data_IF_803793159031
#
_entry.id   IF_803793159031
#
_cell.length_a   1.000
_cell.length_b   1.000
_cell.length_c   1.000
_cell.angle_alpha   90.00
_cell.angle_beta   90.00
_cell.angle_gamma   90.00
#
_symmetry.space_group_name_H-M   'P 1'
#
loop_
_entity.id
_entity.type
_entity.pdbx_description
1 polymer ?
#
# COMPACT_ATOMS: atom_id res chain seq x y z
N UNK A 1 15.16 16.04 5.33
CA UNK A 1 13.47 15.68 4.89
C UNK A 1 12.80 16.91 5.39
N UNK A 2 12.44 17.49 6.34
CA UNK A 2 11.79 18.52 7.53
C UNK A 2 11.77 19.75 6.63
N UNK A 3 12.84 19.65 5.74
CA UNK A 3 13.39 21.16 4.98
C UNK A 3 12.48 20.87 3.41
N UNK A 4 12.05 19.99 3.08
CA UNK A 4 11.26 19.92 1.82
C UNK A 4 9.68 20.09 1.97
N UNK A 5 9.33 20.85 1.22
CA UNK A 5 7.94 21.19 0.68
C UNK A 5 7.18 19.71 0.22
N UNK A 6 5.76 19.99 0.52
CA UNK A 6 4.76 18.75 -0.52
C UNK A 6 5.55 18.63 -2.10
N UNK A 7 5.34 17.58 -2.56
CA UNK A 7 5.34 17.33 -4.18
C UNK A 7 3.99 17.30 -4.60
N UNK A 8 3.83 18.12 -5.69
CA UNK A 8 3.19 18.00 -6.71
C UNK A 8 3.13 17.91 -7.84
N UNK A 9 1.98 17.15 -8.16
CA UNK A 9 2.00 16.76 -10.27
C UNK A 9 0.58 17.26 -10.57
N UNK A 10 0.39 16.85 -11.87
CA UNK A 10 -0.96 17.13 -12.35
C UNK A 10 -1.21 15.57 -12.82
N UNK A 11 -0.01 14.94 -12.82
CA UNK A 11 -0.96 13.32 -13.41
C UNK A 11 -1.71 12.97 -12.02
N UNK A 12 -2.98 12.40 -12.57
CA UNK A 12 -4.04 11.87 -12.27
C UNK A 12 -3.81 10.38 -11.57
N UNK A 13 -3.76 9.68 -10.47
CA UNK A 13 -4.12 8.33 -10.84
C UNK A 13 -4.82 7.83 -9.82
N UNK A 14 -5.57 6.59 -9.33
CA UNK A 14 -6.51 6.09 -8.69
C UNK A 14 -5.77 5.12 -8.21
N UNK A 15 -5.19 4.75 -7.36
CA UNK A 15 -4.30 3.46 -6.73
C UNK A 15 -5.27 2.12 -6.38
N UNK A 16 -5.70 1.28 -7.08
CA UNK A 16 -5.50 -0.40 -6.74
C UNK A 16 -4.49 -1.27 -5.96
N UNK A 17 -5.30 -2.19 -5.79
CA UNK A 17 -4.94 -3.44 -5.25
C UNK A 17 -3.84 -4.12 -6.57
N UNK A 18 -4.58 -4.47 -7.12
CA UNK A 18 -3.79 -5.26 -8.58
C UNK A 18 -3.32 -4.03 -9.94
N UNK A 19 -4.26 -3.16 -9.77
CA UNK A 19 -4.00 -2.37 -11.05
C UNK A 19 -4.07 -0.64 -10.14
N UNK A 20 -3.08 0.31 -10.96
CA UNK A 20 -3.30 1.82 -10.97
C UNK A 20 -3.90 2.37 -11.81
N UNK A 21 -5.01 3.02 -12.35
CA UNK A 21 -5.89 3.61 -12.84
C UNK A 21 -5.07 5.31 -13.43
N UNK A 22 -5.00 5.83 -14.76
CA UNK A 22 -4.35 6.58 -14.48
C UNK A 22 -5.33 7.34 -15.99
N UNK A 23 -6.48 8.40 -15.70
CA UNK A 23 -7.22 8.93 -17.02
C UNK A 23 -6.28 9.69 -18.07
N UNK A 24 -6.94 10.09 -18.98
CA UNK A 24 -6.12 10.85 -20.24
C UNK A 24 -5.20 10.43 -20.12
N UNK A 25 -5.13 8.75 -20.37
CA UNK A 25 -4.03 8.24 -20.94
C UNK A 25 -4.13 6.65 -21.68
N UNK A 26 -3.43 6.22 -22.43
CA UNK A 26 -4.17 4.80 -23.33
C UNK A 26 -2.62 3.92 -22.54
N UNK A 27 -1.85 3.91 -22.30
CA UNK A 27 -0.75 2.98 -22.00
C UNK A 27 -0.73 2.25 -20.98
N UNK A 28 -0.90 0.75 -21.36
CA UNK A 28 -1.09 -0.24 -20.36
C UNK A 28 0.49 -1.31 -20.05
N UNK A 29 0.69 -0.55 -19.01
CA UNK A 29 2.14 -1.16 -18.28
C UNK A 29 2.60 -2.44 -17.10
N UNK A 30 2.85 -3.24 -17.18
CA UNK A 30 3.37 -4.18 -16.32
C UNK A 30 4.10 -4.35 -15.49
N UNK A 31 3.98 -4.23 -14.24
CA UNK A 31 5.49 -4.22 -13.12
C UNK A 31 6.33 -5.30 -13.20
N UNK A 32 7.92 -4.94 -13.92
CA UNK A 32 8.80 -5.05 -14.42
C UNK A 32 9.31 -6.40 -13.71
N UNK A 33 8.74 -6.44 -11.65
CA UNK A 33 9.15 -7.61 -11.00
C UNK A 33 8.47 -8.66 -11.30
N UNK A 34 7.59 -8.93 -11.79
CA UNK A 34 6.70 -9.46 -12.29
C UNK A 34 8.13 -10.63 -13.58
N UNK A 35 8.81 -11.83 -12.62
CA UNK A 35 9.76 -12.38 -13.82
C UNK A 35 9.06 -13.03 -15.26
N UNK A 36 8.50 -13.66 -15.02
CA UNK A 36 7.41 -14.66 -16.63
C UNK A 36 7.29 -13.68 -17.48
N UNK A 37 7.82 -13.05 -18.63
CA UNK A 37 7.24 -12.51 -20.01
C UNK A 37 5.83 -13.13 -20.01
N UNK A 38 5.94 -14.53 -20.50
CA UNK A 38 4.72 -15.09 -20.82
C UNK A 38 3.40 -14.66 -19.73
N UNK A 39 3.10 -14.41 -18.73
CA UNK A 39 2.68 -13.65 -17.53
C UNK A 39 2.28 -12.05 -17.69
N UNK A 40 3.50 -11.62 -17.78
CA UNK A 40 3.30 -10.18 -18.35
C UNK A 40 2.86 -9.87 -19.28
N UNK A 41 2.65 -10.48 -20.09
CA UNK A 41 1.92 -10.49 -22.08
C UNK A 41 0.20 -10.97 -21.70
N UNK A 42 0.14 -11.74 -20.72
CA UNK A 42 -1.43 -12.32 -20.35
C UNK A 42 -1.88 -11.51 -20.12
N UNK A 43 -1.05 -10.68 -18.56
CA UNK A 43 -2.02 -9.46 -17.43
C UNK A 43 -2.17 -8.20 -18.38
N UNK A 44 -1.41 -8.08 -19.59
CA UNK A 44 -1.25 -6.67 -20.61
C UNK A 44 -2.86 -6.88 -21.90
N UNK A 45 -2.46 -8.23 -22.23
CA UNK A 45 -4.35 -8.46 -22.88
C UNK A 45 -5.33 -8.62 -22.57
N UNK A 46 -5.33 -9.09 -20.81
CA UNK A 46 -6.52 -8.90 -20.50
C UNK A 46 -6.87 -7.51 -19.87
N UNK A 47 -5.69 -6.50 -19.15
CA UNK A 47 -6.09 -5.24 -19.32
C UNK A 47 -6.49 -4.50 -20.56
N UNK A 48 -6.09 -4.68 -21.48
CA UNK A 48 -6.15 -4.32 -22.71
C UNK A 48 -7.53 -4.49 -23.50
N UNK A 49 -8.22 -5.44 -23.16
CA UNK A 49 -9.53 -6.62 -23.56
C UNK A 49 -10.48 -5.63 -22.79
N UNK A 50 -10.38 -5.34 -20.66
CA UNK A 50 -11.51 -4.52 -20.58
C UNK A 50 -11.31 -3.09 -20.18
N UNK A 51 -10.32 -2.54 -20.27
CA UNK A 51 -10.05 -1.08 -20.47
C UNK A 51 -10.49 -0.47 -21.35
N UNK A 52 -11.30 0.89 -20.75
CA UNK A 52 -12.02 1.47 -21.29
C UNK A 52 -10.79 2.69 -22.41
N UNK A 53 -11.57 3.20 -22.89
CA UNK A 53 -10.63 3.88 -23.83
C UNK A 53 -10.27 5.66 -23.06
N UNK A 54 -8.96 6.12 -23.21
CA UNK A 54 -8.70 7.23 -22.72
C UNK A 54 -8.12 6.81 -21.24
N UNK A 55 -8.14 5.37 -20.76
CA UNK A 55 -7.71 5.38 -19.54
C UNK A 55 -6.21 4.56 -20.03
N UNK A 56 -4.97 4.87 -18.89
CA UNK A 56 -3.97 4.24 -18.92
C UNK A 56 -4.33 3.50 -17.41
N UNK A 57 -3.73 1.71 -17.73
CA UNK A 57 -3.18 0.95 -16.54
C UNK A 57 -2.15 0.65 -16.30
N UNK A 58 -1.81 1.17 -15.32
CA UNK A 58 -0.40 0.12 -14.46
C UNK A 58 -0.97 -1.22 -13.67
N UNK A 59 -0.32 -2.27 -14.08
CA UNK A 59 -0.41 -3.22 -13.88
C UNK A 59 0.65 -3.71 -12.71
N UNK A 60 -0.19 -4.03 -11.22
CA UNK A 60 0.73 -4.08 -9.93
C UNK A 60 1.72 -5.43 -9.72
N UNK A 61 2.41 -6.09 -9.30
CA UNK A 61 3.10 -7.40 -9.03
C UNK A 61 2.49 -8.43 -8.04
N UNK A 62 1.12 -7.64 -7.53
CA UNK A 62 0.65 -8.33 -6.48
C UNK A 62 -0.72 -8.92 -7.46
N UNK A 63 -1.37 -8.51 -9.04
CA UNK A 63 -1.55 -8.97 -9.81
C UNK A 63 -1.27 -10.55 -10.88
N UNK A 64 0.06 -10.68 -9.86
CA UNK A 64 0.68 -12.20 -10.85
C UNK A 64 -0.19 -13.14 -10.53
N UNK A 65 -1.05 -14.00 -11.74
CA UNK A 65 -1.43 -14.97 -11.19
C UNK A 65 -3.30 -15.00 -11.29
N UNK A 66 -3.49 -13.84 -11.51
CA UNK A 66 -4.83 -13.10 -10.91
C UNK A 66 -5.70 -13.51 -12.24
N UNK A 67 -7.24 -13.58 -11.82
CA UNK A 67 -8.17 -13.88 -13.21
C UNK A 67 -8.63 -12.66 -13.48
N UNK A 68 -9.35 -12.26 -14.51
CA UNK A 68 -9.23 -11.32 -15.64
C UNK A 68 -11.33 -10.65 -14.59
N UNK A 69 -11.32 -11.74 -13.77
CA UNK A 69 -12.72 -11.11 -13.25
C UNK A 69 -12.34 -10.18 -11.63
N UNK A 70 -11.49 -10.82 -10.97
CA UNK A 70 -10.65 -9.73 -10.12
C UNK A 70 -10.20 -8.30 -10.45
N UNK A 71 -9.75 -8.19 -11.64
CA UNK A 71 -9.07 -7.06 -12.49
C UNK A 71 -10.34 -6.27 -12.61
N UNK A 72 -11.03 -7.08 -13.32
CA UNK A 72 -12.33 -6.10 -13.99
C UNK A 72 -13.14 -5.43 -12.76
N UNK A 73 -13.21 -6.49 -12.07
CA UNK A 73 -13.77 -5.83 -10.57
C UNK A 73 -13.20 -4.65 -10.23
N UNK A 74 -12.06 -4.99 -10.02
CA UNK A 74 -11.31 -3.74 -9.73
C UNK A 74 -11.52 -2.51 -10.50
N UNK A 75 -11.33 -2.93 -11.47
CA UNK A 75 -11.17 -2.09 -12.22
C UNK A 75 -12.61 -1.01 -12.87
N UNK A 76 -13.86 -1.49 -12.60
CA UNK A 76 -14.85 -1.00 -12.18
C UNK A 76 -15.16 -0.18 -10.87
N UNK A 77 -14.45 -0.73 -9.69
CA UNK A 77 -14.13 0.52 -8.97
C UNK A 77 -13.44 1.77 -8.75
N UNK A 78 -12.30 0.99 -9.14
CA UNK A 78 -11.13 2.81 -9.76
C UNK A 78 -12.07 3.52 -10.84
N UNK A 79 -12.93 2.70 -11.69
CA UNK A 79 -13.90 3.68 -12.79
C UNK A 79 -14.79 4.67 -11.55
N UNK A 80 -15.42 4.26 -10.81
CA UNK A 80 -16.81 4.64 -9.73
C UNK A 80 -15.82 6.07 -9.30
N UNK A 81 -14.57 5.65 -8.47
CA UNK A 81 -13.88 6.47 -7.81
C UNK A 81 -13.63 7.97 -8.92
N UNK A 82 -13.26 7.80 -10.22
CA UNK A 82 -13.01 8.70 -11.35
C UNK A 82 -14.51 9.41 -11.26
N UNK A 83 -15.31 8.62 -11.88
CA UNK A 83 -16.78 9.67 -12.36
C UNK A 83 -17.27 10.37 -10.72
N UNK A 84 -17.18 9.39 -9.55
CA UNK A 84 -17.55 10.19 -8.55
C UNK A 84 -16.94 11.77 -8.20
N UNK A 85 -15.21 11.56 -8.61
CA UNK A 85 -13.99 12.43 -8.62
C UNK A 85 -14.85 13.68 -9.58
N UNK A 86 -15.10 13.74 -10.95
CA UNK A 86 -15.62 14.89 -12.29
C UNK A 86 -17.19 15.08 -11.37
N UNK A 87 -17.51 14.12 -10.78
CA UNK A 87 -19.37 14.66 -10.67
C UNK A 87 -19.12 15.98 -9.34
N UNK A 88 -18.00 15.68 -8.34
CA UNK A 88 -17.59 16.84 -7.38
C UNK A 88 -16.90 17.46 -8.01
N UNK A 89 -15.76 17.88 -9.03
CA UNK A 89 -15.68 18.68 -9.79
C UNK A 89 -16.58 19.55 -10.59
N UNK A 90 -17.76 18.93 -11.34
CA UNK A 90 -18.80 19.77 -11.72
C UNK A 90 -19.46 20.72 -10.83
N UNK A 91 -19.55 20.02 -9.65
CA UNK A 91 -20.41 20.71 -8.35
C UNK A 91 -19.39 21.80 -7.74
N UNK A 92 -17.92 21.78 -7.92
CA UNK A 92 -17.04 22.71 -7.49
C UNK A 92 -17.11 24.28 -7.86
N UNK A 93 -18.14 25.12 -6.87
CA UNK A 93 -18.13 26.45 -6.68
C UNK A 93 -17.16 27.54 -6.35
N UNK A 94 -15.85 26.81 -5.62
CA UNK A 94 -15.38 27.30 -4.77
C UNK A 94 -13.21 26.72 -5.24
N UNK A 95 -12.73 27.33 -5.29
CA UNK A 95 -11.17 27.00 -5.08
C UNK A 95 -9.96 27.25 -4.21
N UNK A 96 -9.53 26.14 -3.77
CA UNK A 96 -9.32 24.92 -3.95
C UNK A 96 -10.22 24.12 -3.06
N UNK A 97 -10.85 23.07 -3.48
CA UNK A 97 -11.89 22.48 -3.11
C UNK A 97 -10.83 20.92 -2.75
N UNK A 98 -11.29 20.14 -2.05
CA UNK A 98 -10.90 18.67 -2.25
C UNK A 98 -11.74 18.01 -2.78
N UNK A 99 -11.38 17.18 -4.20
CA UNK A 99 -12.27 16.65 -4.69
C UNK A 99 -12.15 15.01 -4.33
N UNK A 100 -10.86 14.40 -4.15
CA UNK A 100 -10.45 12.68 -3.90
C UNK A 100 -9.42 12.54 -3.05
N UNK A 101 -10.14 11.81 -2.05
CA UNK A 101 -8.85 11.72 -1.25
C UNK A 101 -8.64 10.13 -0.72
N UNK A 102 -7.38 9.93 -1.01
CA UNK A 102 -7.18 8.28 -1.36
C UNK A 102 -7.18 7.98 0.16
N UNK A 103 -7.55 6.09 0.30
CA UNK A 103 -7.84 5.82 1.41
C UNK A 103 -6.51 6.03 2.25
N UNK A 104 -7.11 5.84 4.01
CA UNK A 104 -6.10 5.91 4.83
C UNK A 104 -4.76 5.40 4.93
N UNK A 105 -3.93 5.91 5.37
CA UNK A 105 -2.43 5.19 5.36
C UNK A 105 -2.30 3.97 6.03
N UNK A 106 -3.21 3.17 6.72
CA UNK A 106 -3.48 1.65 7.40
C UNK A 106 -3.92 1.31 6.21
N UNK A 107 -5.42 1.72 5.20
CA UNK A 107 -5.52 0.65 4.36
C UNK A 107 -4.21 0.83 3.35
N UNK A 108 -3.46 1.99 2.96
CA UNK A 108 -2.79 1.72 1.53
C UNK A 108 -1.73 1.14 2.34
N UNK A 109 -1.31 1.05 3.40
CA UNK A 109 -0.42 -0.38 3.84
C UNK A 109 -1.31 -1.58 3.46
N UNK A 110 -2.20 -1.85 4.02
CA UNK A 110 -2.89 -3.44 3.80
C UNK A 110 -2.79 -3.33 2.17
N UNK A 111 -3.26 -2.66 1.61
CA UNK A 111 -3.55 -2.41 0.24
C UNK A 111 -2.13 -3.16 -0.44
N UNK A 112 -1.23 -2.50 -0.12
CA UNK A 112 0.53 -2.75 -0.56
C UNK A 112 1.13 -3.66 -0.04
N UNK A 113 0.96 -4.49 1.18
CA UNK A 113 1.55 -5.39 1.67
C UNK A 113 1.10 -7.01 2.65
N UNK A 114 -0.73 -6.91 2.45
CA UNK A 114 -0.93 -8.01 2.77
C UNK A 114 -1.45 -9.13 1.96
N UNK A 115 -0.85 -9.97 2.56
CA UNK A 115 -0.45 -11.57 1.59
C UNK A 115 -0.97 -12.69 3.05
N UNK A 116 -1.56 -13.98 2.05
CA UNK A 116 -1.53 -15.17 3.34
C UNK A 116 -0.59 -15.08 4.66
N UNK A 117 0.39 -15.09 4.78
CA UNK A 117 1.48 -14.99 5.77
C UNK A 117 0.60 -14.47 7.14
N UNK A 118 -0.12 -12.47 6.96
CA UNK A 118 -0.40 -12.76 8.05
C UNK A 118 -1.11 -13.18 8.91
N UNK A 119 -1.30 -13.10 10.38
CA UNK A 119 -1.76 -14.41 11.18
C UNK A 119 -2.96 -13.21 12.08
N UNK A 120 -2.18 -11.79 12.45
CA UNK A 120 -2.88 -11.08 13.12
C UNK A 120 -2.41 -9.41 12.78
N UNK A 121 -3.97 -8.88 12.87
CA UNK A 121 -3.43 -7.62 12.35
C UNK A 121 -4.26 -6.19 13.79
N UNK A 122 -3.41 -6.32 14.80
CA UNK A 122 -3.77 -5.46 16.11
C UNK A 122 -4.02 -3.78 15.62
N UNK A 123 -5.19 -3.30 16.42
CA UNK A 123 -5.50 -2.17 15.99
C UNK A 123 -5.69 -1.49 17.32
N UNK A 124 -5.43 -0.07 17.68
CA UNK A 124 -5.68 0.58 19.37
C UNK A 124 -7.06 1.51 19.20
N UNK A 125 -7.11 1.81 17.84
CA UNK A 125 -8.14 2.99 17.47
C UNK A 125 -9.26 2.25 16.94
N UNK A 126 -10.31 2.85 17.01
CA UNK A 126 -11.57 2.12 16.89
C UNK A 126 -11.71 2.19 15.25
N UNK A 127 -11.91 3.65 15.33
CA UNK A 127 -12.28 4.00 13.56
C UNK A 127 -11.53 3.67 12.70
N UNK A 128 -10.23 3.39 13.04
CA UNK A 128 -9.23 2.89 11.88
C UNK A 128 -9.48 1.38 11.87
N UNK A 129 -9.73 0.41 13.03
CA UNK A 129 -10.35 -1.18 13.28
C UNK A 129 -11.25 -1.11 11.94
N UNK A 130 -12.65 -0.30 12.31
CA UNK A 130 -13.41 -0.83 11.82
C UNK A 130 -13.29 -0.47 10.09
N UNK A 131 -12.47 0.65 9.65
CA UNK A 131 -11.87 0.59 8.42
C UNK A 131 -10.95 -0.24 7.73
N UNK A 132 -10.48 -0.79 8.53
CA UNK A 132 -8.93 -2.10 8.08
C UNK A 132 -10.13 -3.07 8.53
N UNK A 133 -10.98 -3.85 9.00
CA UNK A 133 -11.74 -4.18 9.14
C UNK A 133 -12.74 -4.49 8.20
N UNK A 134 -13.12 -3.67 7.05
CA UNK A 134 -14.01 -3.34 6.09
C UNK A 134 -13.07 -3.98 4.80
N UNK A 135 -12.13 -3.24 4.72
CA UNK A 135 -11.49 -3.43 3.82
C UNK A 135 -10.54 -5.02 3.83
N UNK A 136 -10.09 -5.77 5.21
CA UNK A 136 -9.94 -6.67 4.75
C UNK A 136 -10.98 -7.86 4.27
N UNK A 137 -12.53 -7.72 5.28
CA UNK A 137 -13.71 -8.00 4.70
C UNK A 137 -13.78 -8.19 2.94
N UNK A 138 -13.33 -7.15 2.41
CA UNK A 138 -13.49 -6.53 0.66
C UNK A 138 -12.40 -7.72 0.41
N UNK A 139 -11.43 -7.97 0.86
CA UNK A 139 -10.44 -8.38 -0.39
C UNK A 139 -10.11 -10.21 0.04
N UNK A 140 -10.48 -10.31 1.36
CA UNK A 140 -10.27 -11.56 1.91
C UNK A 140 -11.62 -11.80 3.04
N UNK A 141 -12.65 -12.32 2.63
CA UNK A 141 -13.65 -12.50 3.59
C UNK A 141 -13.48 -13.23 4.85
N UNK A 142 -12.81 -14.72 4.48
CA UNK A 142 -12.61 -15.53 4.89
C UNK A 142 -11.15 -15.18 6.20
N UNK A 143 -10.62 -14.12 5.88
CA UNK A 143 -9.52 -13.46 7.08
C UNK A 143 -10.16 -12.35 7.22
N UNK A 144 -11.27 -12.25 7.60
CA UNK A 144 -11.51 -10.77 8.37
C UNK A 144 -11.41 -10.70 9.95
N UNK A 145 -11.34 -12.65 10.63
CA UNK A 145 -11.29 -12.79 11.96
C UNK A 145 -9.73 -12.39 12.39
N UNK A 146 -8.80 -12.28 11.11
CA UNK A 146 -7.51 -11.25 12.03
C UNK A 146 -7.27 -10.11 12.40
N UNK A 147 -8.16 -9.51 12.28
CA UNK A 147 -8.14 -7.70 12.81
C UNK A 147 -8.71 -7.57 13.88
N UNK A 148 -8.51 -7.46 14.62
CA UNK A 148 -8.15 -7.57 16.72
C UNK A 148 -7.99 -5.81 16.93
N UNK A 149 -9.50 -5.77 17.70
CA UNK A 149 -9.23 -4.69 18.48
C UNK A 149 -8.38 -4.60 19.57
N UNK A 150 -6.97 -4.13 20.12
CA UNK A 150 -6.59 -4.22 21.11
C UNK A 150 -6.73 -2.95 21.73
N UNK A 151 -7.00 -3.28 23.12
CA UNK A 151 -7.92 -2.62 24.45
C UNK A 151 -7.36 -2.78 25.49
N UNK A 152 -5.63 -3.37 25.34
CA UNK A 152 -4.50 -3.38 26.66
C UNK A 152 -4.22 -2.48 27.46
N UNK A 153 -3.70 -2.07 28.42
CA UNK A 153 -3.52 -1.63 29.38
C UNK A 153 -1.84 -0.72 29.22
N UNK A 154 -0.82 -1.87 28.01
CA UNK A 154 0.08 -1.19 27.95
C UNK A 154 0.22 -0.22 26.25
N UNK A 155 1.20 0.59 25.69
CA UNK A 155 0.58 0.80 24.82
C UNK A 155 1.25 -0.57 24.25
N UNK A 156 0.31 -0.75 22.58
CA UNK A 156 0.52 -1.92 21.87
C UNK A 156 1.35 -2.04 21.51
N UNK A 157 2.72 -1.28 20.98
CA UNK A 157 4.37 -1.65 20.25
C UNK A 157 5.23 -2.07 21.88
N UNK A 158 4.85 -1.38 22.68
CA UNK A 158 5.12 -2.43 24.65
C UNK A 158 4.48 -3.55 24.54
N UNK A 159 3.50 -3.84 24.41
CA UNK A 159 2.65 -5.29 24.64
C UNK A 159 3.46 -5.99 23.49
N UNK A 160 3.65 -5.69 22.24
CA UNK A 160 4.20 -6.97 21.29
C UNK A 160 5.83 -6.73 21.29
N UNK A 161 6.34 -6.00 21.93
CA UNK A 161 7.84 -5.95 22.46
C UNK A 161 8.45 -5.01 21.31
N UNK A 162 7.70 -4.02 20.09
CA UNK A 162 7.89 -3.68 19.41
C UNK A 162 9.05 -2.54 19.63
N UNK A 163 8.67 -1.40 20.62
CA UNK A 163 9.23 -0.50 20.74
C UNK A 163 11.19 -1.22 21.13
N UNK A 164 11.13 -1.99 21.99
CA UNK A 164 12.30 -2.77 22.19
C UNK A 164 13.17 -3.24 20.87
N UNK A 165 12.45 -3.72 19.99
CA UNK A 165 13.20 -4.14 18.48
C UNK A 165 13.41 -2.68 17.55
N UNK A 166 12.42 -1.92 18.10
CA UNK A 166 12.84 -0.68 17.31
C UNK A 166 14.35 0.05 17.63
N UNK A 167 14.38 0.37 19.13
CA UNK A 167 15.10 0.73 19.99
C UNK A 167 16.58 0.40 19.82
N UNK A 168 16.65 -1.24 19.91
CA UNK A 168 18.26 -2.34 19.63
C UNK A 168 18.58 -2.06 17.89
N UNK A 169 17.51 -1.46 17.34
CA UNK A 169 17.74 -1.39 15.95
C UNK A 169 18.27 -0.42 15.09
N UNK A 170 18.13 0.56 16.48
CA UNK A 170 19.36 1.89 16.45
C UNK A 170 19.87 2.28 17.19
N UNK A 171 20.23 1.18 17.94
CA UNK A 171 21.30 0.86 19.03
C UNK A 171 22.77 1.03 18.20
N UNK A 172 23.75 1.73 18.54
CA UNK A 172 25.32 1.03 17.99
C UNK A 172 25.68 -0.31 17.95
N UNK A 173 25.36 -1.27 19.02
CA UNK A 173 25.54 -2.44 19.30
C UNK A 173 24.38 -3.52 18.60
N UNK A 174 25.30 -4.38 17.55
CA UNK A 174 24.38 -5.74 17.24
C UNK A 174 25.00 -6.63 17.88
N UNK A 175 23.70 -7.54 18.19
CA UNK A 175 24.73 -8.63 19.10
C UNK A 175 23.97 -9.86 17.86
N UNK A 176 24.50 -11.10 18.63
CA UNK A 176 24.34 -12.63 17.68
C UNK A 176 24.19 -13.35 18.26
N UNK A 177 22.99 -14.28 18.17
CA UNK A 177 22.52 -15.49 19.01
C UNK A 177 23.80 -16.18 19.87
N UNK A 178 24.95 -16.47 19.46
CA UNK A 178 26.47 -16.98 20.08
C UNK A 178 26.90 -16.11 20.78
N UNK A 179 26.35 -14.86 21.55
CA UNK A 179 27.21 -13.98 22.29
C UNK A 179 28.43 -13.06 21.59
N UNK A 180 28.71 -13.16 20.40
CA UNK A 180 29.14 -12.25 19.71
C UNK A 180 28.25 -10.95 19.43
N UNK A 181 29.10 -9.59 19.25
CA UNK A 181 28.33 -8.17 18.90
C UNK A 181 29.38 -7.48 17.99
N UNK A 182 28.50 -6.62 17.06
CA UNK A 182 29.40 -5.94 16.08
C UNK A 182 28.91 -3.95 16.73
N UNK A 183 29.69 -3.26 17.08
CA UNK A 183 29.86 -1.99 17.13
C UNK A 183 30.17 -1.32 15.98
N UNK A 184 28.92 -0.30 15.50
CA UNK A 184 28.69 -0.17 13.88
C UNK A 184 28.43 1.88 14.48
N UNK A 185 29.48 2.75 14.48
CA UNK A 185 29.56 3.86 14.55
C UNK A 185 30.01 4.74 13.13
N UNK A 186 29.00 5.59 13.43
CA UNK A 186 29.06 7.01 12.33
C UNK A 186 29.85 7.95 12.91
N UNK A 187 31.65 8.49 11.96
CA UNK A 187 32.24 9.38 12.86
C UNK A 187 31.49 10.45 11.31
N UNK A 188 32.43 11.11 11.38
CA UNK A 188 32.61 12.43 10.76
C UNK A 188 32.98 12.50 8.97
N UNK A 189 33.92 11.20 9.13
CA UNK A 189 34.19 10.86 7.74
C UNK A 189 34.18 9.74 7.24
N UNK A 190 33.94 8.71 8.32
CA UNK A 190 33.29 6.88 7.79
C UNK A 190 32.58 6.39 8.50
N UNK A 191 32.70 5.28 8.00
CA UNK A 191 31.28 4.33 9.37
C UNK A 191 32.21 3.25 9.46
N UNK A 192 32.25 3.31 10.86
CA UNK A 192 33.31 2.27 11.42
C UNK A 192 32.31 0.74 12.13
N UNK A 193 33.32 -0.66 11.75
CA UNK A 193 32.22 -1.73 12.59
C UNK A 193 33.33 -2.36 12.56
N UNK A 194 33.03 -2.51 14.29
CA UNK A 194 34.04 -3.11 14.91
C UNK A 194 33.39 -4.47 15.38
N UNK A 195 34.12 -5.92 15.72
CA UNK A 195 33.85 -6.85 15.53
C UNK A 195 34.28 -7.71 17.25
#
# INVERSE_FOLDING_TARGET
ISTKGPRLTSELSFAGRYIVLIPFADKVSVSTKIKSSEERARLRQLIQSIKPKNFGVIVRTVAEGKRVAELDGELKVLLKHWEDAVTKIQKATKFPTLIYEETSRAVGLLRDLFNPSFENIHVNDEAVFHEIKDYVTLIAPDRAGIVKLYKGQLPIYDNFGITKQIKSSFGKTVSYKSGAYLIIEHTEALHVVDV
#
